data_IF_371453629447
#
_entry.id   IF_371453629447
#
_cell.length_a   1.000
_cell.length_b   1.000
_cell.length_c   1.000
_cell.angle_alpha   90.00
_cell.angle_beta   90.00
_cell.angle_gamma   90.00
#
_symmetry.space_group_name_H-M   'P 1'
#
loop_
_entity.id
_entity.type
_entity.pdbx_description
1 polymer ?
#
# COMPACT_ATOMS: atom_id res chain seq x y z
N UNK A 1 -13.72 -11.67 -23.55
CA UNK A 1 -12.71 -12.56 -23.51
C UNK A 1 -12.76 -12.45 -22.10
N UNK A 2 -13.08 -13.44 -20.72
CA UNK A 2 -12.50 -13.10 -19.12
C UNK A 2 -11.13 -13.91 -19.55
N UNK A 3 -10.39 -12.69 -18.79
CA UNK A 3 -9.20 -13.26 -18.50
C UNK A 3 -9.01 -13.52 -17.70
N UNK A 4 -9.32 -13.91 -16.54
CA UNK A 4 -8.94 -14.26 -15.06
C UNK A 4 -8.16 -13.27 -14.28
N UNK A 5 -8.97 -11.70 -14.50
CA UNK A 5 -7.94 -10.93 -13.76
C UNK A 5 -8.50 -10.45 -12.54
N UNK A 6 -7.84 -10.57 -11.44
CA UNK A 6 -8.74 -9.62 -10.43
C UNK A 6 -9.01 -8.30 -9.95
N UNK A 7 -8.27 -7.76 -10.49
CA UNK A 7 -8.39 -6.57 -11.09
C UNK A 7 -8.80 -5.81 -12.55
N UNK A 8 -9.87 -6.12 -12.86
CA UNK A 8 -9.73 -5.72 -15.13
C UNK A 8 -10.36 -3.94 -14.94
N UNK A 9 -10.75 -3.51 -15.97
CA UNK A 9 -11.40 -2.52 -16.45
C UNK A 9 -12.53 -2.88 -16.59
N UNK A 10 -13.33 -1.77 -16.50
CA UNK A 10 -14.97 -2.07 -16.83
C UNK A 10 -15.33 -3.08 -17.90
N UNK A 11 -14.49 -2.94 -19.09
CA UNK A 11 -14.83 -3.63 -20.31
C UNK A 11 -13.90 -5.12 -20.37
N UNK A 12 -13.70 -4.96 -18.82
CA UNK A 12 -12.62 -7.05 -18.80
C UNK A 12 -11.02 -7.20 -19.17
N UNK A 13 -10.68 -5.97 -19.45
CA UNK A 13 -9.36 -5.46 -20.06
C UNK A 13 -8.14 -5.01 -18.93
N UNK A 14 -6.89 -5.74 -18.83
CA UNK A 14 -5.67 -4.87 -17.89
C UNK A 14 -5.96 -3.44 -17.67
N UNK A 15 -6.18 -3.49 -16.26
CA UNK A 15 -5.84 -1.65 -16.00
C UNK A 15 -4.40 -1.46 -16.10
N UNK A 16 -4.50 -0.29 -16.99
CA UNK A 16 -3.02 0.56 -17.30
C UNK A 16 -2.90 1.14 -16.33
N UNK A 17 -1.49 1.40 -15.87
CA UNK A 17 -0.81 2.04 -14.84
C UNK A 17 -1.42 3.54 -14.71
N UNK A 18 -1.85 4.49 -15.73
CA UNK A 18 -2.32 5.67 -16.14
C UNK A 18 -4.35 5.55 -15.39
N UNK A 19 -4.74 4.25 -15.83
CA UNK A 19 -6.08 3.84 -14.89
C UNK A 19 -6.44 4.07 -13.47
N UNK A 20 -5.28 3.27 -13.02
CA UNK A 20 -5.07 2.95 -11.68
C UNK A 20 -4.56 3.77 -10.93
N UNK A 21 -3.74 5.16 -11.16
CA UNK A 21 -3.78 6.54 -10.96
C UNK A 21 -4.74 7.01 -11.10
N UNK A 22 -5.85 6.86 -11.97
CA UNK A 22 -6.68 7.86 -12.10
C UNK A 22 -7.75 7.58 -11.31
N UNK A 23 -7.86 5.95 -10.96
CA UNK A 23 -8.90 5.65 -10.22
C UNK A 23 -8.62 5.74 -8.16
N UNK A 24 -7.25 5.97 -8.16
CA UNK A 24 -7.11 6.10 -6.53
C UNK A 24 -7.10 7.62 -6.61
N UNK A 25 -6.95 8.05 -7.97
CA UNK A 25 -7.15 9.89 -7.08
C UNK A 25 -8.44 10.35 -6.90
N UNK A 26 -9.35 9.40 -8.09
CA UNK A 26 -10.56 10.06 -7.90
C UNK A 26 -11.68 9.34 -6.56
N UNK A 27 -11.35 7.89 -6.26
CA UNK A 27 -11.21 7.93 -4.71
C UNK A 27 -10.63 8.41 -3.65
N UNK A 28 -9.83 8.89 -3.77
CA UNK A 28 -8.51 10.13 -2.69
C UNK A 28 -9.66 11.13 -2.74
N UNK A 29 -9.86 11.64 -4.09
CA UNK A 29 -10.96 13.09 -3.92
C UNK A 29 -11.78 13.21 -2.64
N UNK A 30 -13.07 11.69 -3.25
CA UNK A 30 -13.88 11.56 -2.88
C UNK A 30 -13.94 11.10 -0.96
N UNK A 31 -13.30 10.69 -0.61
CA UNK A 31 -12.77 10.50 0.34
C UNK A 31 -11.99 11.90 1.38
N UNK A 32 -11.74 12.34 1.04
CA UNK A 32 -11.39 13.88 1.36
C UNK A 32 -12.07 14.62 1.47
N UNK A 33 -12.80 14.67 0.61
CA UNK A 33 -14.72 15.85 0.58
C UNK A 33 -15.49 14.88 1.60
N UNK A 34 -15.00 13.89 1.97
CA UNK A 34 -16.34 13.09 3.13
C UNK A 34 -15.45 13.69 3.98
N UNK A 35 -14.40 13.62 4.91
CA UNK A 35 -13.76 14.06 5.60
C UNK A 35 -13.84 15.47 6.24
N UNK A 36 -13.49 16.12 4.98
CA UNK A 36 -13.40 17.66 5.60
C UNK A 36 -15.20 18.63 5.48
N UNK A 37 -16.20 17.65 4.93
CA UNK A 37 -17.28 17.94 5.49
C UNK A 37 -17.45 17.79 7.01
N UNK A 38 -17.07 16.91 7.50
CA UNK A 38 -16.66 16.42 8.58
C UNK A 38 -16.27 17.43 9.86
N UNK A 39 -15.03 18.01 9.57
CA UNK A 39 -14.49 19.25 10.07
C UNK A 39 -15.41 20.36 10.61
N UNK A 40 -15.27 20.74 12.10
CA UNK A 40 -15.97 21.92 12.05
C UNK A 40 -14.92 23.16 12.16
N UNK A 41 -15.45 24.12 11.59
CA UNK A 41 -15.14 25.76 11.46
C UNK A 41 -13.99 26.18 12.48
N UNK A 42 -12.62 25.18 12.22
CA UNK A 42 -11.39 25.84 13.17
C UNK A 42 -10.18 25.03 13.24
N UNK A 43 -10.84 23.39 12.47
CA UNK A 43 -9.02 23.09 12.38
C UNK A 43 -8.99 22.86 10.87
N UNK A 44 -7.75 23.55 10.47
CA UNK A 44 -6.54 23.58 9.89
C UNK A 44 -5.85 22.53 9.03
N UNK A 45 -6.17 21.52 9.36
CA UNK A 45 -5.74 20.00 9.08
C UNK A 45 -6.50 19.66 7.85
N UNK A 46 -6.39 20.33 7.07
CA UNK A 46 -6.53 20.04 5.38
C UNK A 46 -5.52 18.34 5.06
N UNK A 47 -6.09 17.76 4.84
CA UNK A 47 -5.68 16.64 4.30
C UNK A 47 -5.18 16.98 2.48
N UNK A 48 -3.63 16.40 2.82
CA UNK A 48 -3.18 16.52 1.38
C UNK A 48 -2.75 15.45 0.32
N UNK A 49 -2.74 15.78 -0.60
CA UNK A 49 -3.15 14.96 -1.79
C UNK A 49 -1.86 14.08 -1.83
N UNK A 50 -2.62 12.35 -1.49
CA UNK A 50 -1.43 11.64 -1.68
C UNK A 50 -1.10 10.79 -3.06
N UNK A 51 0.12 10.52 -3.61
CA UNK A 51 0.33 9.49 -4.60
C UNK A 51 0.20 8.09 -4.34
N UNK A 52 -0.57 7.18 -5.08
CA UNK A 52 -0.18 5.43 -5.03
C UNK A 52 0.71 5.26 -4.75
N UNK A 53 2.32 5.93 -4.79
CA UNK A 53 3.60 5.33 -4.67
C UNK A 53 3.94 5.89 -2.84
N UNK A 54 3.19 6.97 -2.68
CA UNK A 54 3.44 6.84 -0.99
C UNK A 54 2.60 5.85 -0.18
N UNK A 55 1.58 5.24 -0.64
CA UNK A 55 1.36 3.67 -0.15
C UNK A 55 2.02 2.85 0.05
N UNK A 56 3.16 2.85 -0.77
CA UNK A 56 4.10 1.61 -0.97
C UNK A 56 5.24 2.04 -0.01
N UNK A 57 5.40 4.02 0.22
CA UNK A 57 6.67 4.27 0.86
C UNK A 57 6.26 3.73 2.78
N UNK A 58 4.43 4.07 2.88
CA UNK A 58 3.62 3.60 4.23
C UNK A 58 4.21 2.53 4.78
N UNK A 59 3.95 1.47 3.94
CA UNK A 59 4.05 0.46 3.70
C UNK A 59 5.51 -0.39 4.58
N UNK A 60 6.11 0.20 3.47
CA UNK A 60 8.15 0.19 4.11
C UNK A 60 7.75 0.81 5.78
N UNK A 61 7.69 1.78 5.81
CA UNK A 61 7.75 2.67 7.11
C UNK A 61 7.70 1.80 7.93
N UNK A 62 6.13 1.36 8.11
CA UNK A 62 5.40 0.81 8.68
C UNK A 62 5.84 -0.50 9.03
N UNK A 63 6.49 -0.88 8.25
CA UNK A 63 7.14 -2.70 8.52
C UNK A 63 8.61 -1.99 9.10
N UNK A 64 8.53 -0.83 8.93
CA UNK A 64 10.27 -0.79 9.61
C UNK A 64 9.87 -0.39 10.63
N UNK A 65 9.25 0.39 11.52
CA UNK A 65 8.61 0.66 12.73
C UNK A 65 8.48 -0.40 13.32
N UNK A 66 8.36 -1.99 13.00
CA UNK A 66 7.92 -3.08 13.78
C UNK A 66 9.17 -3.60 13.69
N UNK A 67 10.11 -3.12 13.09
CA UNK A 67 11.90 -4.04 13.61
C UNK A 67 11.60 -5.12 12.28
N UNK A 68 10.70 -5.05 11.08
CA UNK A 68 10.59 -5.86 9.94
C UNK A 68 11.88 -6.02 9.44
N UNK A 69 13.42 -6.98 9.48
CA UNK A 69 14.34 -6.46 8.63
C UNK A 69 14.22 -6.11 7.26
N UNK A 70 15.30 -5.21 6.87
CA UNK A 70 15.27 -5.04 5.61
C UNK A 70 15.06 -6.04 4.56
N UNK A 71 15.57 -6.81 4.78
CA UNK A 71 15.53 -8.11 3.66
C UNK A 71 14.35 -8.29 3.57
N UNK A 72 13.39 -8.56 4.73
CA UNK A 72 11.72 -8.92 4.27
C UNK A 72 11.31 -8.39 3.70
N UNK A 73 11.47 -6.46 4.25
CA UNK A 73 10.68 -5.31 3.93
C UNK A 73 10.80 -5.28 2.28
N UNK A 74 12.62 -5.49 1.75
CA UNK A 74 12.36 -5.53 0.34
C UNK A 74 11.82 -6.39 -0.50
N UNK A 75 11.76 -8.14 0.01
CA UNK A 75 11.43 -8.90 -0.73
C UNK A 75 9.60 -8.83 -0.38
N UNK A 76 8.95 -8.25 0.55
CA UNK A 76 7.49 -7.59 0.15
C UNK A 76 7.23 -6.80 -0.85
N UNK A 77 8.27 -5.46 -0.86
CA UNK A 77 7.92 -4.94 -2.02
C UNK A 77 8.73 -5.26 -3.62
N UNK A 78 9.39 -6.25 -3.65
CA UNK A 78 9.75 -6.81 -4.86
C UNK A 78 10.81 -6.13 -5.05
N UNK A 79 11.95 -5.58 -4.20
CA UNK A 79 13.12 -4.46 -4.66
C UNK A 79 13.76 -6.08 -5.60
N UNK A 80 14.54 -5.53 -6.08
CA UNK A 80 15.60 -6.91 -6.88
C UNK A 80 16.82 -6.68 -5.74
N UNK A 81 17.27 -7.88 -5.65
CA UNK A 81 18.48 -7.65 -4.38
C UNK A 81 19.38 -6.81 -4.97
N UNK A 82 19.89 -6.10 -4.01
CA UNK A 82 21.27 -4.83 -4.47
C UNK A 82 22.73 -5.79 -4.71
N UNK A 83 22.86 -6.99 -4.08
CA UNK A 83 23.76 -7.65 -3.86
C UNK A 83 24.20 -9.37 -4.13
N UNK A 84 24.98 -9.99 -4.22
CA UNK A 84 25.06 -11.93 -4.32
C UNK A 84 24.57 -12.09 -3.11
N UNK A 85 24.79 -11.65 -2.21
CA UNK A 85 24.45 -12.18 -0.77
C UNK A 85 22.98 -12.19 -0.64
N UNK A 86 22.76 -11.10 -1.05
CA UNK A 86 21.26 -11.07 -0.88
C UNK A 86 20.51 -11.83 -1.36
N UNK A 87 21.09 -12.56 -2.67
CA UNK A 87 20.34 -13.92 -3.74
C UNK A 87 20.36 -14.84 -3.27
N UNK A 88 21.34 -15.06 -2.78
CA UNK A 88 21.33 -16.75 -1.54
C UNK A 88 20.01 -16.52 -0.37
N UNK A 89 20.64 -15.47 0.11
CA UNK A 89 20.02 -15.69 1.24
C UNK A 89 17.93 -15.75 1.51
N UNK A 90 17.77 -15.85 0.56
CA UNK A 90 16.43 -15.54 0.34
C UNK A 90 14.97 -15.62 1.58
N UNK A 91 14.21 -14.30 1.35
CA UNK A 91 12.90 -13.63 2.35
C UNK A 91 12.06 -15.44 2.69
N UNK A 92 11.96 -16.29 3.47
CA UNK A 92 10.90 -16.84 3.55
C UNK A 92 9.23 -16.35 3.17
N UNK A 93 8.35 -17.12 2.69
CA UNK A 93 6.86 -16.96 2.23
C UNK A 93 6.60 -16.79 4.13
N UNK A 94 7.19 -17.31 5.14
CA UNK A 94 6.23 -17.31 6.43
C UNK A 94 6.76 -15.90 6.73
N UNK A 95 7.90 -15.65 6.85
CA UNK A 95 8.34 -14.38 7.18
C UNK A 95 7.68 -12.77 6.91
N UNK A 96 7.80 -13.05 5.32
CA UNK A 96 6.69 -12.25 4.54
C UNK A 96 5.47 -12.26 5.38
N UNK A 97 4.89 -13.73 5.52
CA UNK A 97 3.68 -13.44 6.02
C UNK A 97 3.13 -12.87 7.69
N UNK A 98 4.16 -13.66 8.24
CA UNK A 98 4.13 -13.08 9.84
C UNK A 98 4.58 -11.47 9.63
N UNK A 99 5.36 -10.81 8.85
CA UNK A 99 5.41 -9.19 8.84
C UNK A 99 4.25 -8.61 8.28
N UNK A 100 3.14 -9.27 7.32
CA UNK A 100 1.94 -8.36 6.84
C UNK A 100 1.15 -8.91 7.86
N UNK A 101 0.94 -9.95 8.34
CA UNK A 101 -0.03 -10.28 9.19
C UNK A 101 0.18 -9.56 10.24
N UNK A 102 1.24 -9.05 10.72
CA UNK A 102 1.57 -7.64 12.00
C UNK A 102 0.93 -6.56 11.80
N UNK A 103 1.20 -5.93 10.44
CA UNK A 103 0.92 -5.20 9.52
C UNK A 103 -0.70 -5.03 9.69
N UNK A 104 -1.50 -6.01 9.42
CA UNK A 104 -2.99 -5.88 9.37
C UNK A 104 -3.52 -6.35 10.52
N UNK A 105 -2.85 -6.62 11.54
CA UNK A 105 -3.61 -6.22 13.02
C UNK A 105 -3.24 -4.67 13.18
N UNK A 106 -2.19 -4.19 13.42
CA UNK A 106 -1.91 -2.83 13.24
C UNK A 106 -3.44 -1.63 12.24
N UNK A 107 -3.37 -2.04 10.95
CA UNK A 107 -4.56 -1.33 11.01
C UNK A 107 -6.09 -1.62 11.01
N UNK A 108 -6.27 -2.75 11.50
CA UNK A 108 -7.66 -3.23 11.90
C UNK A 108 -7.65 -3.51 13.08
N UNK A 109 -6.81 -3.03 14.08
CA UNK A 109 -7.08 -3.42 15.56
C UNK A 109 -7.45 -1.85 15.83
N UNK A 110 -7.54 -0.62 15.68
CA UNK A 110 -8.14 0.36 15.93
C UNK A 110 -9.19 1.29 15.84
N UNK A 111 -9.91 -0.22 15.32
CA UNK A 111 -11.63 0.29 15.59
C UNK A 111 -11.85 -0.72 16.82
N UNK A 112 -11.28 -0.94 18.00
CA UNK A 112 -12.42 -1.44 19.29
C UNK A 112 -12.23 -0.06 20.48
#
# INVERSE_FOLDING_TARGET
>A
QEHGLIFPSEIGTPLTPRNVVRAFTNTQKEAMRALNKTQEEGEEEKFDTVTIHELRHTCATLLGEREVSDRVIGAILGHAPDNVTQRYARATLAAMREALDGLEALLLEEDK
#
